data_IF_716511627726
#
_entry.id   IF_716511627726
#
_cell.length_a   1.000
_cell.length_b   1.000
_cell.length_c   1.000
_cell.angle_alpha   90.00
_cell.angle_beta   90.00
_cell.angle_gamma   90.00
#
_symmetry.space_group_name_H-M   'P 1'
#
loop_
_entity.id
_entity.type
_entity.pdbx_description
1 polymer ?
#
# COMPACT_ATOMS: atom_id res chain seq x y z
N UNK A 1 70.72 48.23 -7.32
CA UNK A 1 69.87 49.62 -6.80
C UNK A 1 68.34 49.43 -7.55
N UNK A 2 67.30 49.77 -6.69
CA UNK A 2 66.24 50.20 -7.29
C UNK A 2 65.43 48.90 -8.36
N UNK A 3 63.84 49.23 -7.12
CA UNK A 3 62.85 48.28 -8.32
C UNK A 3 62.07 49.39 -9.03
N UNK A 4 61.41 49.25 -9.97
CA UNK A 4 59.68 49.14 -10.02
C UNK A 4 59.23 48.38 -11.02
N UNK A 5 58.32 47.24 -11.00
CA UNK A 5 56.97 47.33 -11.12
C UNK A 5 56.23 48.35 -11.85
N UNK A 6 55.65 47.04 -12.92
CA UNK A 6 53.85 47.11 -13.37
C UNK A 6 53.89 46.46 -14.33
N UNK A 7 52.80 45.17 -14.08
CA UNK A 7 51.52 44.83 -14.39
C UNK A 7 51.02 45.47 -15.84
N UNK A 8 50.73 44.08 -16.76
CA UNK A 8 49.60 43.54 -16.87
C UNK A 8 48.98 42.72 -17.76
N UNK A 9 48.00 41.16 -17.49
CA UNK A 9 47.68 40.30 -18.20
C UNK A 9 46.71 40.43 -18.84
N UNK A 10 47.22 39.95 -20.35
CA UNK A 10 45.71 40.06 -21.22
C UNK A 10 45.11 38.80 -21.43
N UNK A 11 43.94 38.42 -20.60
CA UNK A 11 43.54 37.43 -20.84
C UNK A 11 41.69 37.89 -21.76
N UNK A 12 41.63 37.11 -23.23
CA UNK A 12 40.47 37.07 -23.86
C UNK A 12 40.35 35.82 -24.40
N UNK A 13 39.51 35.12 -24.17
CA UNK A 13 38.66 34.65 -24.91
C UNK A 13 38.09 33.00 -24.31
N UNK A 14 36.93 33.21 -24.39
CA UNK A 14 35.50 32.92 -24.71
C UNK A 14 35.32 31.23 -24.87
N UNK A 15 33.53 31.74 -24.50
CA UNK A 15 32.90 29.87 -24.49
C UNK A 15 33.19 28.76 -23.07
N UNK A 16 31.78 29.31 -22.02
CA UNK A 16 30.88 28.18 -22.28
C UNK A 16 29.45 28.74 -22.21
N UNK A 17 28.41 29.02 -23.00
CA UNK A 17 26.96 29.24 -22.85
C UNK A 17 26.40 28.02 -22.77
N UNK A 18 26.03 28.21 -21.35
CA UNK A 18 25.27 26.37 -21.25
C UNK A 18 24.33 26.18 -19.44
N UNK A 19 23.82 26.92 -18.74
CA UNK A 19 23.75 26.98 -17.82
C UNK A 19 22.34 28.05 -17.43
N UNK A 20 20.99 27.97 -18.29
CA UNK A 20 19.68 27.83 -17.84
C UNK A 20 18.73 27.43 -18.23
N UNK A 21 18.69 26.17 -18.10
CA UNK A 21 17.60 25.10 -17.82
C UNK A 21 17.12 24.91 -16.19
N UNK A 22 17.42 25.25 -15.53
CA UNK A 22 17.37 25.38 -14.17
C UNK A 22 16.27 26.03 -13.55
N UNK A 23 15.92 26.91 -13.92
CA UNK A 23 14.87 28.54 -13.61
C UNK A 23 13.56 28.53 -14.30
N UNK A 24 12.77 27.82 -14.53
CA UNK A 24 11.43 27.59 -14.65
C UNK A 24 10.54 26.86 -14.28
N UNK A 25 10.35 26.72 -13.00
CA UNK A 25 9.01 26.00 -12.18
C UNK A 25 9.34 26.47 -10.71
N UNK A 26 9.05 28.32 -9.88
CA UNK A 26 9.06 28.67 -9.63
C UNK A 26 8.92 30.31 -9.67
N UNK A 27 7.79 30.50 -10.13
CA UNK A 27 7.49 32.04 -9.91
C UNK A 27 5.95 31.94 -10.59
N UNK A 28 4.69 31.98 -9.79
CA UNK A 28 3.27 31.85 -10.62
C UNK A 28 2.43 31.61 -9.51
N UNK A 29 2.79 32.25 -8.60
CA UNK A 29 1.25 32.77 -7.63
C UNK A 29 1.40 34.03 -7.08
N UNK A 30 0.07 34.46 -7.36
CA UNK A 30 -0.86 35.88 -7.14
C UNK A 30 -1.24 36.55 -8.34
N UNK A 31 -2.47 36.53 -8.82
CA UNK A 31 -2.91 37.01 -9.34
C UNK A 31 -4.62 36.23 -9.43
N UNK A 32 -5.32 36.47 -8.95
CA UNK A 32 -7.13 36.25 -8.84
C UNK A 32 -7.88 36.16 -7.65
N UNK A 33 -7.27 36.32 -6.42
CA UNK A 33 -8.30 36.54 -5.27
C UNK A 33 -8.64 38.07 -5.01
N UNK A 34 -9.63 38.34 -5.77
CA UNK A 34 -10.52 39.21 -5.85
C UNK A 34 -11.94 39.00 -6.61
N UNK A 35 -13.30 39.53 -6.01
CA UNK A 35 -14.07 39.66 -6.57
C UNK A 35 -14.82 38.36 -7.16
N UNK A 36 -15.70 37.88 -6.26
CA UNK A 36 -17.18 37.61 -6.59
C UNK A 36 -17.93 36.41 -5.62
N UNK A 37 -18.46 37.88 -4.81
CA UNK A 37 -19.11 36.79 -3.81
C UNK A 37 -20.50 36.91 -4.30
N UNK A 38 -20.82 35.78 -4.05
CA UNK A 38 -22.52 35.72 -4.54
C UNK A 38 -23.35 35.71 -3.75
N UNK A 39 -24.56 36.41 -3.39
CA UNK A 39 -25.49 35.99 -2.11
C UNK A 39 -26.38 34.87 -2.17
N UNK A 40 -26.18 34.07 -0.93
CA UNK A 40 -27.15 33.01 -0.93
C UNK A 40 -28.38 33.24 -1.03
N UNK A 41 -29.19 32.26 -1.23
CA UNK A 41 -30.25 32.74 -1.26
C UNK A 41 -30.79 31.75 -0.04
N UNK A 42 -31.45 32.55 0.93
CA UNK A 42 -32.70 31.95 2.22
C UNK A 42 -33.67 31.52 1.35
N UNK A 43 -33.79 30.14 2.41
CA UNK A 43 -35.00 29.74 1.68
C UNK A 43 -34.97 28.57 2.71
N UNK A 44 -36.04 29.06 3.84
CA UNK A 44 -36.75 27.72 4.14
C UNK A 44 -36.79 26.45 4.81
N UNK A 45 -36.89 26.61 6.11
CA UNK A 45 -37.27 25.60 6.75
C UNK A 45 -37.98 24.95 6.92
N UNK A 46 -38.30 23.29 6.64
CA UNK A 46 -39.10 22.11 6.24
C UNK A 46 -40.39 22.01 7.79
N UNK A 47 -41.58 21.96 7.01
CA UNK A 47 -43.10 21.77 8.14
C UNK A 47 -42.65 20.26 8.62
N UNK A 48 -42.90 20.14 9.70
CA UNK A 48 -43.43 18.75 9.87
C UNK A 48 -44.13 17.82 9.66
N UNK A 49 -43.49 16.70 8.90
CA UNK A 49 -43.97 15.51 8.17
C UNK A 49 -44.85 14.47 9.51
N UNK A 50 -45.81 14.60 8.98
CA UNK A 50 -46.66 13.75 9.97
C UNK A 50 -46.04 12.22 10.27
N UNK A 51 -46.76 11.62 11.37
CA UNK A 51 -46.02 10.31 11.64
C UNK A 51 -46.83 9.16 10.65
N UNK A 52 -45.23 8.35 10.90
CA UNK A 52 -45.93 7.01 10.01
C UNK A 52 -46.50 6.25 10.50
N UNK A 53 -47.48 5.19 10.07
CA UNK A 53 -48.86 4.25 10.15
C UNK A 53 -47.48 3.48 11.19
N UNK A 54 -47.80 2.64 12.63
CA UNK A 54 -47.42 1.99 12.94
C UNK A 54 -47.27 0.60 12.35
N UNK A 55 -46.57 -0.65 12.68
CA UNK A 55 -46.80 -1.65 11.73
C UNK A 55 -47.84 -2.67 12.46
N UNK A 56 -48.34 -3.09 12.27
CA UNK A 56 -49.26 -4.25 12.83
C UNK A 56 -48.87 -5.70 13.53
N UNK A 57 -49.01 -6.02 14.57
CA UNK A 57 -48.54 -7.20 15.08
C UNK A 57 -48.25 -8.88 14.73
N UNK A 58 -48.47 -8.93 13.07
CA UNK A 58 -49.20 -10.22 12.63
C UNK A 58 -48.73 -10.30 11.44
N UNK A 59 -47.30 -9.69 10.99
CA UNK A 59 -46.62 -10.44 9.90
C UNK A 59 -45.38 -11.01 10.48
N UNK A 60 -46.15 -12.13 10.76
CA UNK A 60 -44.97 -13.13 10.63
C UNK A 60 -43.46 -13.21 10.89
N UNK A 61 -42.83 -13.57 11.98
CA UNK A 61 -41.39 -14.25 12.05
C UNK A 61 -41.41 -14.97 10.62
N UNK A 62 -39.88 -15.19 9.97
CA UNK A 62 -39.51 -15.80 9.49
C UNK A 62 -39.39 -17.19 10.14
N UNK A 63 -40.08 -18.24 10.10
CA UNK A 63 -39.47 -19.49 10.47
C UNK A 63 -38.21 -19.98 10.43
N UNK A 64 -37.23 -19.91 11.25
CA UNK A 64 -35.99 -20.25 11.26
C UNK A 64 -36.28 -22.05 11.39
N UNK A 65 -35.96 -22.60 10.22
CA UNK A 65 -35.56 -23.68 9.05
C UNK A 65 -34.23 -23.89 9.72
N UNK A 66 -34.30 -24.74 11.12
CA UNK A 66 -33.07 -24.97 11.86
C UNK A 66 -32.31 -26.16 10.77
N UNK A 67 -32.74 -26.33 9.47
CA UNK A 67 -32.43 -27.40 8.47
C UNK A 67 -31.29 -26.63 7.11
N UNK A 68 -30.69 -25.37 7.08
CA UNK A 68 -29.86 -24.93 5.82
C UNK A 68 -28.86 -24.39 7.01
N UNK A 69 -27.92 -24.97 8.55
CA UNK A 69 -27.11 -24.69 8.14
C UNK A 69 -26.32 -25.14 6.95
N UNK A 70 -25.92 -24.11 6.09
CA UNK A 70 -25.03 -24.57 4.89
C UNK A 70 -23.85 -25.62 5.24
N UNK A 71 -23.65 -26.49 4.59
CA UNK A 71 -22.12 -27.36 4.87
C UNK A 71 -21.07 -26.11 4.25
N UNK A 72 -21.39 -24.99 5.11
CA UNK A 72 -19.56 -24.64 4.86
C UNK A 72 -18.40 -25.86 5.12
N UNK A 73 -17.71 -26.27 4.71
CA UNK A 73 -16.94 -26.80 4.80
C UNK A 73 -15.94 -26.58 5.97
N UNK A 74 -16.17 -27.61 6.84
CA UNK A 74 -15.39 -27.34 8.14
C UNK A 74 -14.11 -26.86 7.85
N UNK A 75 -13.28 -27.01 6.94
CA UNK A 75 -12.31 -26.21 6.69
C UNK A 75 -11.88 -24.72 6.46
N UNK A 76 -13.04 -24.21 5.88
CA UNK A 76 -13.16 -22.99 5.77
C UNK A 76 -13.52 -22.10 7.55
N UNK A 77 -14.34 -22.95 8.11
CA UNK A 77 -14.00 -22.59 10.01
C UNK A 77 -13.15 -22.56 10.29
N UNK A 78 -12.10 -23.63 10.02
CA UNK A 78 -10.81 -24.13 10.69
C UNK A 78 -9.48 -22.92 9.99
N UNK A 79 -9.72 -22.84 8.98
CA UNK A 79 -8.93 -21.88 8.00
C UNK A 79 -9.18 -20.38 8.70
N UNK A 80 -10.34 -19.97 8.97
CA UNK A 80 -10.81 -18.28 9.36
C UNK A 80 -10.34 -18.54 11.07
N UNK A 81 -10.45 -19.76 12.03
CA UNK A 81 -9.65 -19.87 13.41
C UNK A 81 -8.45 -19.62 13.35
N UNK A 82 -7.93 -20.25 12.31
CA UNK A 82 -6.41 -20.45 12.48
C UNK A 82 -5.90 -19.14 12.14
N UNK A 83 -6.22 -18.34 11.33
CA UNK A 83 -5.57 -17.22 10.82
C UNK A 83 -6.46 -15.87 12.18
N UNK A 84 -7.49 -16.08 12.80
CA UNK A 84 -7.59 -15.19 14.12
C UNK A 84 -6.47 -15.42 15.09
N UNK A 85 -6.20 -16.92 15.37
CA UNK A 85 -4.98 -16.78 16.64
C UNK A 85 -3.94 -16.70 16.32
N UNK A 86 -3.68 -16.50 15.11
CA UNK A 86 -1.63 -16.26 14.33
C UNK A 86 -1.20 -14.47 14.80
N UNK A 87 -0.10 -14.69 15.67
CA UNK A 87 0.21 -13.84 16.28
C UNK A 87 0.77 -12.68 14.67
N UNK A 88 1.37 -13.40 14.23
CA UNK A 88 2.03 -12.42 12.65
C UNK A 88 0.66 -12.01 11.87
N UNK A 89 -0.65 -12.98 12.11
CA UNK A 89 -1.50 -12.13 11.00
C UNK A 89 -1.77 -11.12 12.02
N UNK A 90 -2.34 -11.00 13.55
CA UNK A 90 -2.54 -9.61 13.75
C UNK A 90 -1.79 -8.62 13.83
N UNK A 91 -0.04 -9.07 13.99
CA UNK A 91 0.82 -7.98 13.63
C UNK A 91 0.60 -7.02 12.29
N UNK A 92 0.16 -8.16 11.80
CA UNK A 92 0.45 -7.89 9.92
C UNK A 92 -1.35 -6.86 10.41
N UNK A 93 -2.10 -7.05 10.60
CA UNK A 93 -3.46 -6.30 11.16
C UNK A 93 -3.22 -5.01 11.41
N UNK A 94 -2.28 -5.17 12.41
CA UNK A 94 -2.28 -3.66 13.57
C UNK A 94 -1.69 -3.03 11.78
N UNK A 95 -0.63 -3.32 11.50
CA UNK A 95 0.30 -2.85 10.59
C UNK A 95 1.56 -2.28 10.88
N UNK A 96 2.01 -2.44 9.89
CA UNK A 96 4.12 -1.35 10.30
C UNK A 96 4.41 -0.62 9.19
N UNK A 97 5.24 0.24 9.49
CA UNK A 97 5.71 1.06 8.35
C UNK A 97 7.32 0.39 8.10
N UNK A 98 7.24 0.03 6.56
CA UNK A 98 8.37 -0.30 6.07
C UNK A 98 9.34 0.54 5.13
N UNK A 99 10.05 0.66 4.42
CA UNK A 99 10.87 1.30 3.27
C UNK A 99 10.48 0.37 1.77
N UNK A 100 9.39 0.62 1.10
CA UNK A 100 9.28 0.62 -0.31
C UNK A 100 10.25 0.87 -1.09
N UNK A 101 10.96 -0.05 -1.56
CA UNK A 101 12.32 0.07 -2.39
C UNK A 101 12.32 -0.31 -4.05
N UNK A 102 12.39 0.79 -4.81
CA UNK A 102 12.27 0.91 -6.18
C UNK A 102 13.44 0.64 -6.96
N UNK A 103 14.89 1.71 -6.06
CA UNK A 103 16.10 1.56 -6.53
C UNK A 103 17.23 2.33 -5.58
N UNK A 104 18.44 1.74 -6.07
CA UNK A 104 19.51 2.57 -4.75
C UNK A 104 18.82 3.81 -4.61
N UNK A 105 18.42 4.63 -4.89
CA UNK A 105 17.64 6.23 -5.05
C UNK A 105 16.64 6.01 -4.20
N UNK A 106 15.36 5.55 -4.65
CA UNK A 106 13.96 5.29 -4.30
C UNK A 106 14.06 4.41 -3.31
N UNK A 107 13.76 4.80 -2.34
CA UNK A 107 13.66 4.31 -1.18
C UNK A 107 12.50 4.51 -0.11
N UNK A 108 11.19 4.64 0.01
CA UNK A 108 10.24 5.36 0.85
C UNK A 108 9.21 4.72 1.48
N UNK A 109 9.44 5.07 3.19
CA UNK A 109 8.30 4.66 4.16
C UNK A 109 7.28 4.97 3.47
N UNK A 110 6.53 3.53 3.75
CA UNK A 110 4.97 3.58 3.53
C UNK A 110 4.44 3.15 4.74
N UNK A 111 3.25 2.60 5.19
CA UNK A 111 2.45 2.17 6.05
C UNK A 111 1.69 1.06 5.76
N UNK A 112 1.98 -0.13 5.45
CA UNK A 112 1.82 -1.77 4.78
C UNK A 112 0.36 -2.26 6.10
N UNK A 113 -0.32 -2.19 5.61
CA UNK A 113 -1.38 -3.02 6.34
C UNK A 113 -2.62 -4.31 6.02
N UNK A 114 -2.35 -5.39 6.31
CA UNK A 114 -3.46 -6.76 6.06
C UNK A 114 -5.06 -5.72 6.56
N UNK A 115 -5.56 -6.35 5.50
CA UNK A 115 -7.39 -6.20 6.09
C UNK A 115 -7.46 -6.99 6.58
N UNK A 116 -8.86 -7.18 7.32
CA UNK A 116 -9.41 -7.65 8.52
C UNK A 116 -10.07 -9.03 7.52
N UNK A 117 -10.55 -9.06 6.23
CA UNK A 117 -10.87 -9.97 5.52
C UNK A 117 -9.16 -10.97 4.84
N UNK A 118 -8.08 -10.75 5.34
CA UNK A 118 -6.99 -11.61 5.07
C UNK A 118 -6.87 -12.06 4.09
N UNK A 119 -7.14 -11.13 2.93
CA UNK A 119 -7.06 -11.22 1.66
C UNK A 119 -6.65 -10.14 0.71
N UNK A 120 -6.71 -9.05 1.35
CA UNK A 120 -6.63 -7.52 0.75
C UNK A 120 -4.87 -7.18 1.55
N UNK A 121 -4.19 -6.76 1.21
CA UNK A 121 -2.96 -5.65 1.84
C UNK A 121 -3.42 -4.52 1.41
N UNK A 122 -3.13 -3.28 1.95
CA UNK A 122 -3.15 -2.41 2.08
C UNK A 122 -2.02 -1.50 1.84
N UNK A 123 -1.89 0.04 1.37
CA UNK A 123 -0.39 0.51 2.02
C UNK A 123 -0.60 1.70 1.56
N UNK A 124 -0.22 2.79 2.37
CA UNK A 124 -0.45 4.08 2.02
C UNK A 124 0.21 4.67 1.30
N UNK A 125 -0.11 5.62 -0.17
CA UNK A 125 0.70 5.96 -1.20
C UNK A 125 0.83 7.76 -1.03
N UNK A 126 2.16 8.47 -1.46
CA UNK A 126 1.96 9.36 -1.45
C UNK A 126 1.77 9.88 -2.97
N UNK A 127 1.11 9.63 -3.99
CA UNK A 127 1.01 9.56 -5.02
C UNK A 127 -0.19 10.36 -5.43
N UNK A 128 0.22 11.42 -6.62
CA UNK A 128 -1.21 12.85 -6.06
C UNK A 128 -2.39 11.90 -6.76
N UNK A 129 -3.16 12.10 -6.29
CA UNK A 129 -4.81 11.64 -6.85
C UNK A 129 -4.90 10.00 -6.33
N UNK A 130 -3.81 9.94 -5.51
CA UNK A 130 -3.84 7.91 -4.76
C UNK A 130 -3.16 8.07 -3.64
N UNK A 131 -4.18 8.49 -2.44
CA UNK A 131 -4.08 8.48 -1.25
C UNK A 131 -3.31 7.01 -0.37
N UNK A 132 -3.92 5.41 -1.24
CA UNK A 132 -3.27 4.35 -1.14
C UNK A 132 -3.21 3.50 -2.05
N UNK A 133 -3.05 2.50 -2.20
CA UNK A 133 -2.91 1.34 -2.87
C UNK A 133 -3.38 -0.24 -2.25
N UNK A 134 -4.12 -0.78 -3.20
CA UNK A 134 -3.99 -2.46 -2.48
C UNK A 134 -3.33 -3.62 -3.55
N UNK A 135 -3.15 -4.48 -2.97
CA UNK A 135 -3.27 -5.85 -4.12
C UNK A 135 -4.06 -6.69 -3.25
N UNK A 136 -4.35 -7.76 -3.42
CA UNK A 136 -4.87 -9.43 -3.44
C UNK A 136 -3.60 -10.67 -3.14
N UNK A 137 -3.47 -10.63 -1.66
CA UNK A 137 -2.33 -12.06 -1.54
C UNK A 137 -2.38 -13.29 -2.48
N UNK A 138 -3.96 -13.47 -3.14
CA UNK A 138 -4.01 -14.47 -4.57
C UNK A 138 -3.39 -13.80 -5.47
N UNK A 139 -2.18 -12.39 -5.78
CA UNK A 139 -1.47 -11.74 -6.36
C UNK A 139 -0.23 -12.50 -6.34
N UNK A 140 -0.05 -12.45 -5.37
CA UNK A 140 1.58 -13.41 -4.76
C UNK A 140 1.68 -14.50 -4.97
N UNK A 141 2.76 -14.57 -5.86
CA UNK A 141 3.27 -15.79 -6.00
C UNK A 141 4.53 -16.38 -4.81
N UNK A 142 4.86 -15.67 -4.42
CA UNK A 142 5.97 -16.46 -3.62
C UNK A 142 6.81 -14.97 -3.25
N UNK A 143 7.09 -15.61 -1.94
CA UNK A 143 8.28 -14.39 -0.69
C UNK A 143 9.85 -14.59 -0.72
N UNK A 144 10.75 -14.08 -0.94
CA UNK A 144 11.92 -13.88 -1.10
C UNK A 144 12.73 -13.26 0.27
N UNK A 145 13.42 -14.02 0.81
CA UNK A 145 14.07 -13.59 2.11
C UNK A 145 15.53 -12.21 1.31
N UNK A 146 16.15 -11.84 2.12
CA UNK A 146 16.88 -11.42 2.28
C UNK A 146 17.09 -10.39 1.02
N UNK A 147 18.03 -10.49 0.25
CA UNK A 147 19.24 -9.63 -1.35
C UNK A 147 18.36 -10.71 -2.47
N UNK A 148 17.17 -11.46 -2.46
CA UNK A 148 17.40 -11.96 -3.55
C UNK A 148 17.10 -11.47 -4.96
N UNK A 149 16.57 -10.34 -4.65
CA UNK A 149 15.99 -9.02 -5.56
C UNK A 149 17.09 -8.41 -6.03
N UNK A 150 17.35 -8.06 -7.83
CA UNK A 150 18.12 -6.86 -8.68
C UNK A 150 18.59 -5.69 -7.23
N UNK A 151 17.10 -4.76 -6.88
CA UNK A 151 17.06 -4.01 -6.45
C UNK A 151 17.26 -4.12 -4.88
N UNK A 152 17.03 -5.61 -4.11
CA UNK A 152 17.90 -5.55 -2.48
C UNK A 152 19.28 -5.88 -2.66
N UNK A 153 19.72 -6.25 -3.66
CA UNK A 153 21.10 -6.58 -3.80
C UNK A 153 22.10 -5.03 -4.10
N UNK A 154 20.94 -4.66 -4.72
CA UNK A 154 21.85 -2.45 -5.00
C UNK A 154 22.26 -1.79 -3.82
N UNK A 155 21.56 -2.13 -2.41
CA UNK A 155 21.44 -1.55 -0.93
C UNK A 155 22.20 -2.54 -0.05
N UNK A 156 22.47 -3.73 -0.59
CA UNK A 156 22.78 -4.65 0.66
C UNK A 156 23.87 -4.22 1.28
N UNK A 157 24.83 -3.37 1.13
CA UNK A 157 25.96 -2.33 1.50
C UNK A 157 25.26 -1.66 2.59
N UNK A 158 23.53 -1.43 2.49
CA UNK A 158 22.82 0.08 3.39
C UNK A 158 22.24 -1.39 4.73
N UNK A 159 21.36 -2.01 3.93
CA UNK A 159 20.50 -2.59 5.38
C UNK A 159 20.76 -4.33 4.98
N UNK A 160 21.20 -4.74 6.26
CA UNK A 160 20.86 -5.85 6.39
C UNK A 160 20.30 -7.33 5.69
N UNK A 161 20.40 -8.43 5.11
CA UNK A 161 19.98 -9.31 4.96
C UNK A 161 18.13 -9.66 5.32
N UNK A 162 18.69 -10.00 6.66
CA UNK A 162 17.52 -10.35 8.01
C UNK A 162 16.45 -8.94 7.74
N UNK A 163 16.84 -8.03 7.32
CA UNK A 163 15.69 -6.96 6.99
C UNK A 163 14.97 -6.67 6.35
N UNK A 164 15.65 -7.30 5.19
CA UNK A 164 15.15 -7.57 3.57
C UNK A 164 14.11 -8.63 2.72
N UNK A 165 12.72 -8.53 2.22
CA UNK A 165 12.48 -8.97 1.38
C UNK A 165 11.39 -8.67 0.55
N UNK A 166 11.48 -9.73 -0.57
CA UNK A 166 10.45 -9.24 -1.85
C UNK A 166 8.76 -10.23 -1.65
N UNK A 167 8.04 -9.23 -1.95
CA UNK A 167 7.27 -9.76 -2.47
C UNK A 167 6.96 -10.22 -4.09
N UNK A 168 6.82 -11.35 -4.42
CA UNK A 168 6.80 -11.62 -6.40
C UNK A 168 5.68 -11.69 -6.39
N UNK A 169 5.20 -11.40 -7.33
CA UNK A 169 3.75 -11.12 -8.23
C UNK A 169 3.63 -11.78 -9.28
N UNK A 170 2.41 -12.41 -9.73
CA UNK A 170 1.68 -13.19 -10.84
C UNK A 170 1.61 -12.15 -11.74
N UNK A 171 1.88 -12.71 -12.65
CA UNK A 171 1.86 -11.90 -14.38
C UNK A 171 2.66 -10.51 -14.26
N UNK A 172 1.95 -9.89 -14.50
CA UNK A 172 2.90 -8.12 -15.50
C UNK A 172 3.00 -7.45 -14.26
N UNK A 173 2.79 -7.25 -13.08
CA UNK A 173 2.70 -6.99 -11.65
C UNK A 173 4.43 -7.01 -11.24
N UNK A 174 4.93 -5.51 -11.38
CA UNK A 174 6.93 -6.29 -10.63
C UNK A 174 6.44 -6.48 -9.35
N UNK A 175 7.71 -6.88 -9.36
CA UNK A 175 7.82 -7.55 -7.54
C UNK A 175 7.79 -6.29 -6.47
N UNK A 176 7.92 -6.36 -5.32
CA UNK A 176 7.89 -5.56 -4.25
C UNK A 176 8.63 -5.47 -3.37
N UNK A 177 10.07 -4.89 -3.36
CA UNK A 177 10.95 -4.90 -2.66
C UNK A 177 10.70 -4.03 -1.05
N UNK A 178 10.97 -4.72 -0.02
CA UNK A 178 10.98 -3.96 1.11
C UNK A 178 12.02 -4.27 1.95
N UNK A 179 12.33 -3.40 3.09
CA UNK A 179 12.61 -3.20 3.99
C UNK A 179 12.21 -3.24 5.16
N UNK A 180 11.90 -3.71 6.03
CA UNK A 180 11.39 -3.62 7.59
C UNK A 180 12.22 -2.69 8.56
N UNK A 181 12.16 -2.00 9.88
CA UNK A 181 12.48 -1.67 10.86
C UNK A 181 13.22 -2.60 11.59
N UNK A 182 13.44 -3.61 12.10
CA UNK A 182 13.51 -4.78 12.68
C UNK A 182 13.91 -6.23 11.83
N UNK A 183 14.75 -7.05 12.25
CA UNK A 183 14.37 -8.21 11.50
C UNK A 183 13.55 -9.16 12.03
N UNK A 184 12.90 -8.97 13.28
CA UNK A 184 11.43 -9.54 13.90
C UNK A 184 10.35 -9.21 12.97
N UNK A 185 10.41 -7.69 12.71
CA UNK A 185 9.00 -7.53 12.03
C UNK A 185 9.26 -7.82 10.58
N UNK A 186 10.52 -7.66 10.13
CA UNK A 186 10.77 -8.41 8.43
C UNK A 186 9.97 -10.16 8.62
N UNK A 187 10.37 -10.63 9.60
CA UNK A 187 10.20 -12.59 10.11
C UNK A 187 8.72 -12.53 10.40
N UNK A 188 7.95 -11.37 10.86
CA UNK A 188 6.20 -11.61 10.87
C UNK A 188 5.94 -11.72 9.54
N UNK A 189 6.40 -10.42 9.13
CA UNK A 189 5.34 -10.72 7.39
C UNK A 189 5.60 -11.56 6.60
N UNK A 190 7.15 -12.09 6.83
CA UNK A 190 7.76 -12.83 5.51
C UNK A 190 6.48 -14.18 6.32
N UNK A 191 6.54 -14.77 7.09
CA UNK A 191 5.81 -15.97 7.87
C UNK A 191 4.27 -15.73 7.62
N UNK A 192 3.70 -14.52 7.83
CA UNK A 192 2.32 -13.94 7.85
C UNK A 192 2.24 -13.96 6.40
N UNK A 193 2.42 -13.44 5.42
CA UNK A 193 2.71 -13.41 4.15
C UNK A 193 2.78 -14.98 3.54
N UNK A 194 3.35 -16.00 3.58
CA UNK A 194 3.79 -17.37 3.80
C UNK A 194 2.25 -17.44 4.09
N UNK A 195 2.11 -17.64 5.21
CA UNK A 195 1.05 -18.39 5.50
C UNK A 195 -0.36 -18.08 4.85
N UNK A 196 -0.42 -16.97 4.67
CA UNK A 196 -1.99 -16.76 3.99
C UNK A 196 -1.62 -16.87 2.27
N UNK A 197 -0.72 -17.04 2.09
CA UNK A 197 -0.39 -17.45 0.39
C UNK A 197 -0.88 -19.33 0.35
N UNK A 198 -0.49 -20.19 1.36
CA UNK A 198 -0.55 -21.20 1.37
C UNK A 198 -2.03 -21.74 1.75
N UNK A 199 -2.51 -20.56 2.59
CA UNK A 199 -4.41 -21.28 3.22
C UNK A 199 -4.93 -20.67 1.70
N UNK A 200 -4.67 -19.60 0.94
CA UNK A 200 -5.74 -19.78 -0.27
C UNK A 200 -5.12 -21.43 -1.04
N UNK A 201 -3.89 -21.58 -1.54
CA UNK A 201 -3.73 -22.88 -2.50
C UNK A 201 -4.38 -23.65 -1.89
N UNK A 202 -4.34 -24.29 -1.11
CA UNK A 202 -5.24 -25.30 0.48
C UNK A 202 -7.14 -25.32 -0.29
N UNK A 203 -7.56 -23.88 0.18
CA UNK A 203 -8.65 -23.73 0.25
C UNK A 203 -8.89 -23.77 -1.80
N UNK A 204 -8.05 -23.32 -2.69
CA UNK A 204 -8.54 -24.18 -3.67
C UNK A 204 -8.16 -25.73 -4.22
N UNK A 205 -7.65 -26.33 -3.71
CA UNK A 205 -7.14 -27.51 -4.08
C UNK A 205 -8.55 -28.74 -3.44
N UNK A 206 -9.45 -27.95 -2.18
CA UNK A 206 -10.22 -28.54 -2.11
C UNK A 206 -11.39 -28.55 -3.03
N UNK A 207 -11.56 -27.69 -4.25
CA UNK A 207 -12.87 -27.47 -4.96
C UNK A 207 -12.36 -28.47 -6.43
N UNK A 208 -11.56 -29.40 -6.74
CA UNK A 208 -10.94 -30.18 -7.59
C UNK A 208 -11.08 -31.48 -7.55
N UNK A 209 -11.86 -31.99 -6.24
CA UNK A 209 -11.86 -33.68 -6.49
C UNK A 209 -13.63 -34.12 -6.82
N UNK A 210 -14.25 -34.27 -7.10
CA UNK A 210 -15.48 -33.85 -6.92
C UNK A 210 -16.04 -34.85 -8.43
N UNK A 211 -16.01 -36.71 -8.88
CA UNK A 211 -16.41 -37.47 -10.12
C UNK A 211 -15.14 -37.19 -11.45
N UNK A 212 -14.96 -38.56 -11.76
CA UNK A 212 -16.18 -39.21 -12.33
C UNK A 212 -15.71 -40.86 -12.29
N UNK A 213 -16.00 -41.62 -12.00
CA UNK A 213 -16.74 -43.00 -12.48
C UNK A 213 -15.13 -43.79 -12.00
#
# INVERSE_FOLDING_TARGET
MRRASDRYTPESSRHSAGTWRAARRLAGRIWGWASRLAPLPVSRAPHPLTAAPHPDPRDALPSVDARSVTKQPMASIRSSLRIQGDDNLQSMIVGTVMRKVKSRSWKKQRYFKLQEDCKTIWYKSKKAGKAHSTFSVSDVEAVREGHQSEVLLSIADEFPPDRCFTLVFRGRRGNLDLVAESAEEAQSWIRGMRKLIENLENMGRGRGSTSIH
#
